data_IF_353794128647
#
_entry.id   IF_353794128647
#
_cell.length_a   1.000
_cell.length_b   1.000
_cell.length_c   1.000
_cell.angle_alpha   90.00
_cell.angle_beta   90.00
_cell.angle_gamma   90.00
#
_symmetry.space_group_name_H-M   'P 1'
#
loop_
_entity.id
_entity.type
_entity.pdbx_description
1 polymer ?
#
# COMPACT_ATOMS: atom_id res chain seq x y z
N UNK A 1 -32.10 -31.41 -7.09
CA UNK A 1 -31.30 -32.68 -6.21
C UNK A 1 -30.37 -32.51 -6.04
N UNK A 2 -29.63 -32.17 -4.59
CA UNK A 2 -28.44 -32.37 -4.26
C UNK A 2 -27.10 -32.10 -4.99
N UNK A 3 -26.26 -31.53 -5.11
CA UNK A 3 -25.43 -31.24 -3.94
C UNK A 3 -24.02 -31.83 -3.59
N UNK A 4 -23.00 -31.64 -3.97
CA UNK A 4 -21.67 -32.22 -3.29
C UNK A 4 -20.98 -32.01 -4.11
N UNK A 5 -20.30 -30.79 -4.57
CA UNK A 5 -19.12 -29.88 -4.40
C UNK A 5 -18.44 -29.92 -2.87
N UNK A 6 -17.84 -31.08 -2.66
CA UNK A 6 -16.94 -30.97 -1.34
C UNK A 6 -16.25 -29.77 -1.15
N UNK A 7 -16.14 -28.72 -0.64
CA UNK A 7 -15.41 -27.79 0.22
C UNK A 7 -14.15 -28.81 0.60
N UNK A 8 -12.59 -28.10 -0.32
CA UNK A 8 -11.20 -28.63 0.35
C UNK A 8 -11.79 -27.74 1.92
N UNK A 9 -11.83 -28.28 2.69
CA UNK A 9 -11.65 -28.29 4.45
C UNK A 9 -10.67 -28.32 5.14
N UNK A 10 -9.68 -29.01 4.27
CA UNK A 10 -8.64 -29.58 4.60
C UNK A 10 -7.95 -29.16 4.38
N UNK A 11 -7.63 -27.94 4.21
CA UNK A 11 -6.17 -27.18 3.81
C UNK A 11 -6.11 -26.29 4.82
N UNK A 12 -5.42 -26.87 6.38
CA UNK A 12 -4.69 -26.01 7.30
C UNK A 12 -3.41 -25.27 6.59
N UNK A 13 -3.80 -24.10 6.10
CA UNK A 13 -2.72 -23.13 5.57
C UNK A 13 -2.04 -23.20 6.99
N UNK A 14 -0.65 -23.71 7.18
CA UNK A 14 -0.39 -23.68 8.70
C UNK A 14 0.78 -21.94 8.13
N UNK A 15 0.19 -20.66 9.51
CA UNK A 15 0.91 -19.96 9.18
C UNK A 15 2.39 -20.03 8.82
N UNK A 16 2.92 -19.28 7.24
CA UNK A 16 3.90 -19.07 7.20
C UNK A 16 4.67 -18.43 8.30
N UNK A 17 5.62 -18.65 8.90
CA UNK A 17 6.17 -17.70 10.02
C UNK A 17 7.19 -17.27 9.34
N UNK A 18 6.75 -15.67 9.02
CA UNK A 18 7.98 -14.81 8.07
C UNK A 18 8.92 -14.45 9.76
N UNK A 19 9.47 -14.97 9.55
CA UNK A 19 10.50 -14.66 10.76
C UNK A 19 11.57 -13.69 9.89
N UNK A 20 11.22 -12.27 10.58
CA UNK A 20 12.17 -11.22 9.99
C UNK A 20 12.96 -11.93 10.94
N UNK A 21 14.06 -12.06 10.80
CA UNK A 21 15.58 -11.91 12.04
C UNK A 21 15.43 -10.02 12.51
N UNK A 22 14.73 -9.96 13.71
CA UNK A 22 14.81 -8.65 13.98
C UNK A 22 16.19 -8.33 14.77
N UNK A 23 17.38 -7.97 14.25
CA UNK A 23 18.13 -7.56 14.82
C UNK A 23 18.20 -6.07 15.54
N UNK A 24 17.42 -6.49 17.01
CA UNK A 24 17.70 -5.91 18.29
C UNK A 24 17.17 -4.24 18.35
N UNK A 25 16.93 -3.53 17.41
CA UNK A 25 16.57 -2.30 17.09
C UNK A 25 14.44 -2.21 17.15
N UNK A 26 13.78 -3.10 16.97
CA UNK A 26 12.68 -1.88 17.34
C UNK A 26 12.46 -0.27 17.95
N UNK A 27 13.41 0.18 17.16
CA UNK A 27 13.13 1.19 17.17
C UNK A 27 11.75 1.83 16.96
N UNK A 28 11.01 2.32 17.65
CA UNK A 28 9.68 3.02 17.61
C UNK A 28 9.82 4.35 16.57
N UNK A 29 10.79 4.59 15.38
CA UNK A 29 11.24 5.39 14.53
C UNK A 29 9.83 5.89 14.16
N UNK A 30 9.41 7.09 14.84
CA UNK A 30 8.13 7.72 14.30
C UNK A 30 8.56 8.18 12.66
N UNK A 31 8.46 8.44 11.83
CA UNK A 31 8.54 9.10 10.63
C UNK A 31 8.07 10.57 10.71
N UNK A 32 8.95 11.62 10.75
CA UNK A 32 8.62 13.00 10.74
C UNK A 32 7.60 13.07 9.83
N UNK A 33 6.20 14.44 9.85
CA UNK A 33 5.45 14.84 9.19
C UNK A 33 6.15 15.05 7.60
N UNK A 34 7.10 15.46 7.49
CA UNK A 34 8.20 15.64 6.00
C UNK A 34 8.12 14.28 5.67
N UNK A 35 8.93 13.59 6.45
CA UNK A 35 8.93 12.11 5.90
C UNK A 35 7.23 11.13 5.10
N UNK A 36 6.83 11.74 6.36
CA UNK A 36 4.95 10.56 5.93
C UNK A 36 4.54 11.77 4.10
N UNK A 37 4.81 13.08 4.53
CA UNK A 37 4.27 13.83 2.96
C UNK A 37 4.75 13.34 2.01
N UNK A 38 6.21 13.00 2.51
CA UNK A 38 6.98 12.57 0.80
C UNK A 38 7.01 11.32 0.62
N UNK A 39 6.39 10.34 1.86
CA UNK A 39 6.58 8.73 1.27
C UNK A 39 4.76 8.57 0.50
N UNK A 40 3.55 9.51 0.81
CA UNK A 40 2.58 10.03 0.12
C UNK A 40 2.76 9.65 -1.14
N UNK A 41 4.03 11.36 -1.67
CA UNK A 41 3.72 11.53 -2.90
C UNK A 41 4.87 10.31 -3.84
N UNK A 42 5.73 9.57 -2.93
CA UNK A 42 5.66 8.44 -3.46
C UNK A 42 4.75 7.42 -3.53
N UNK A 43 4.05 7.51 -3.07
CA UNK A 43 3.06 6.04 -3.07
C UNK A 43 1.56 6.88 -4.53
N UNK A 44 1.62 7.71 -5.10
CA UNK A 44 1.20 8.63 -5.93
C UNK A 44 2.02 7.60 -7.14
N UNK A 45 3.45 7.92 -6.83
CA UNK A 45 4.27 7.13 -8.39
C UNK A 45 4.14 5.34 -8.17
N UNK A 46 3.98 4.92 -7.17
CA UNK A 46 3.46 3.52 -6.89
C UNK A 46 2.39 3.27 -7.55
N UNK A 47 1.70 3.62 -7.13
CA UNK A 47 0.01 3.16 -7.89
C UNK A 47 0.15 3.69 -8.99
N UNK A 48 0.48 4.87 -9.92
CA UNK A 48 0.76 4.90 -11.34
C UNK A 48 1.70 3.96 -12.14
N UNK A 49 3.07 3.74 -11.45
CA UNK A 49 3.58 2.25 -12.33
C UNK A 49 3.10 1.42 -12.22
N UNK A 50 2.19 0.71 -11.02
CA UNK A 50 1.71 -0.43 -10.79
C UNK A 50 0.23 -0.51 -12.10
N UNK A 51 -0.49 0.50 -11.92
CA UNK A 51 -1.12 0.37 -13.43
C UNK A 51 -1.52 0.30 -14.74
N UNK A 52 0.16 0.78 -14.91
CA UNK A 52 0.43 -0.10 -16.51
C UNK A 52 0.91 -1.38 -16.51
N UNK A 53 0.73 -2.59 -15.20
CA UNK A 53 1.23 -3.35 -14.94
C UNK A 53 0.25 -4.45 -14.92
N UNK A 54 -0.58 -3.78 -13.33
CA UNK A 54 -1.97 -5.30 -13.12
C UNK A 54 -2.43 -4.55 -14.33
N UNK A 55 -3.32 -5.95 -15.24
CA UNK A 55 -4.48 -5.92 -16.00
C UNK A 55 -5.66 -6.04 -15.38
N UNK A 56 -5.47 -6.58 -14.43
CA UNK A 56 -7.18 -6.95 -13.39
C UNK A 56 -7.86 -5.70 -12.74
N UNK A 57 -8.91 -5.05 -13.65
CA UNK A 57 -9.45 -3.49 -13.41
C UNK A 57 -9.99 -3.63 -12.10
N UNK A 58 -10.30 -4.52 -11.37
CA UNK A 58 -10.39 -4.51 -10.50
C UNK A 58 -9.69 -4.22 -8.81
N UNK A 59 -8.59 -5.09 -9.29
CA UNK A 59 -7.37 -4.56 -8.56
C UNK A 59 -6.21 -3.23 -8.96
N UNK A 60 -6.74 -3.02 -10.33
CA UNK A 60 -5.98 -1.62 -10.52
C UNK A 60 -7.27 -0.39 -9.71
N UNK A 61 -8.09 -0.61 -10.15
CA UNK A 61 -9.37 0.52 -9.08
C UNK A 61 -9.02 0.75 -8.08
N UNK A 62 -8.26 -0.61 -7.21
CA UNK A 62 -7.86 -0.47 -5.69
C UNK A 62 -6.94 0.01 -5.41
N UNK A 63 -5.74 0.44 -6.50
CA UNK A 63 -4.63 1.18 -6.40
C UNK A 63 -4.55 2.54 -5.79
N UNK A 64 -5.96 3.46 -6.54
CA UNK A 64 -6.43 4.65 -6.31
C UNK A 64 -7.29 4.91 -5.36
N UNK A 65 -7.12 6.11 -5.29
CA UNK A 65 -8.00 7.18 -4.08
C UNK A 65 -8.69 8.24 -4.50
N UNK A 66 -9.01 9.22 -3.57
CA UNK A 66 -9.79 10.28 -4.12
C UNK A 66 -8.90 11.50 -3.70
N UNK A 67 -8.61 12.69 -4.80
CA UNK A 67 -8.14 13.69 -4.52
C UNK A 67 -8.34 14.38 -3.78
N UNK A 68 -9.90 14.44 -3.03
CA UNK A 68 -10.19 14.61 -1.71
C UNK A 68 -9.69 14.76 -0.48
N UNK A 69 -9.22 13.38 -0.55
CA UNK A 69 -8.62 13.09 0.74
C UNK A 69 -6.92 13.33 1.23
N UNK A 70 -6.48 14.42 0.09
CA UNK A 70 -5.12 14.48 0.25
C UNK A 70 -5.25 16.53 0.04
N UNK A 71 -6.08 17.17 0.89
CA UNK A 71 -6.09 18.52 0.75
C UNK A 71 -4.95 18.61 1.96
N UNK A 72 -4.50 20.16 1.62
CA UNK A 72 -2.76 20.16 1.86
C UNK A 72 -1.48 19.31 1.85
N UNK A 73 -2.05 17.94 1.44
CA UNK A 73 -0.96 17.65 1.17
C UNK A 73 0.04 17.79 0.39
N UNK A 74 1.52 17.73 0.14
CA UNK A 74 2.78 17.84 -0.69
C UNK A 74 2.22 17.52 -2.27
N UNK A 75 1.43 16.90 -2.45
CA UNK A 75 1.02 15.92 -3.82
C UNK A 75 0.37 16.64 -4.44
N UNK A 76 -0.50 17.40 -3.73
CA UNK A 76 -1.30 18.39 -4.63
C UNK A 76 -0.78 19.63 -4.36
N UNK A 77 -0.04 20.07 -3.42
CA UNK A 77 0.73 21.52 -4.34
C UNK A 77 2.17 21.41 -5.36
N UNK A 78 2.10 19.85 -5.49
CA UNK A 78 2.80 19.65 -6.64
C UNK A 78 2.41 19.26 -7.95
N UNK A 79 0.85 18.64 -7.69
CA UNK A 79 0.28 18.52 -9.16
C UNK A 79 0.21 19.69 -10.04
N UNK A 80 0.41 19.28 -11.53
CA UNK A 80 -0.04 19.95 -12.38
C UNK A 80 -0.70 19.36 -13.16
N UNK A 81 -1.47 18.74 -12.74
CA UNK A 81 -2.44 18.11 -13.58
C UNK A 81 -2.37 16.34 -14.17
N UNK A 82 -0.96 15.74 -13.39
CA UNK A 82 -0.64 14.59 -14.40
C UNK A 82 -0.15 13.60 -13.07
N UNK A 83 -0.37 14.21 -11.79
CA UNK A 83 -0.29 13.22 -10.38
C UNK A 83 -1.93 12.27 -10.44
N UNK A 84 -1.13 10.80 -9.72
CA UNK A 84 -2.51 10.07 -9.68
C UNK A 84 -2.08 9.98 -8.36
N UNK A 85 -3.88 9.72 -7.29
CA UNK A 85 -3.52 9.97 -6.04
C UNK A 85 -3.93 8.37 -5.08
N UNK A 86 -2.98 8.16 -4.74
CA UNK A 86 -2.83 6.62 -4.37
C UNK A 86 -4.00 6.38 -3.10
N UNK A 87 -4.58 4.99 -3.19
CA UNK A 87 -5.55 4.68 -2.14
C UNK A 87 -4.96 4.79 -1.01
N UNK A 88 -5.89 4.43 0.43
CA UNK A 88 -5.18 4.62 1.51
C UNK A 88 -4.20 3.23 2.18
N UNK A 89 -4.27 2.21 0.95
CA UNK A 89 -3.32 0.63 1.41
C UNK A 89 -2.11 0.90 0.89
N UNK A 90 -2.23 1.41 -0.17
CA UNK A 90 -0.90 2.03 -1.06
C UNK A 90 -0.13 3.18 -0.16
N UNK A 91 -1.04 4.38 0.74
CA UNK A 91 -0.11 4.82 1.31
C UNK A 91 0.42 4.46 2.71
N UNK A 92 -0.38 3.23 3.00
CA UNK A 92 -0.12 2.94 4.66
C UNK A 92 1.30 2.11 4.31
N UNK A 93 1.25 1.22 3.29
CA UNK A 93 2.02 0.64 2.53
C UNK A 93 3.45 0.99 2.61
N UNK A 94 3.65 2.24 1.64
CA UNK A 94 4.88 2.85 1.59
C UNK A 94 5.31 4.01 2.78
N UNK A 95 4.61 4.35 3.95
CA UNK A 95 5.10 4.52 5.03
C UNK A 95 5.51 3.89 6.25
N UNK A 96 4.70 2.49 6.17
CA UNK A 96 5.54 1.27 7.05
C UNK A 96 6.75 1.40 5.90
N UNK A 97 6.74 0.74 5.22
CA UNK A 97 8.35 0.71 4.23
C UNK A 97 9.13 1.56 4.39
N UNK A 98 8.92 2.66 4.62
CA UNK A 98 10.01 3.97 4.67
C UNK A 98 9.97 3.09 6.25
N UNK A 99 9.52 2.96 7.27
CA UNK A 99 10.10 3.31 8.62
C UNK A 99 11.04 1.80 8.34
N UNK A 100 11.17 0.82 7.88
CA UNK A 100 12.28 0.05 8.04
C UNK A 100 13.41 -0.22 6.73
N UNK A 101 13.04 0.87 6.21
CA UNK A 101 14.36 1.70 5.06
C UNK A 101 15.27 2.58 5.76
N UNK A 102 14.76 2.97 6.77
CA UNK A 102 15.47 4.12 7.98
C UNK A 102 16.41 2.98 8.93
#
# INVERSE_FOLDING_TARGET
NNSNCTLNKDIDLEPEQYNFETDGLHLNFELSEFSKEVSLYIAGFVSHKLSSKIKCLICNGALFGNKSNFFHSIIVVKDKGGLTYPSEDVVKICVTTEKYLK
#
